data_IF_504884525896
#
_entry.id   IF_504884525896
#
_cell.length_a   1.000
_cell.length_b   1.000
_cell.length_c   1.000
_cell.angle_alpha   90.00
_cell.angle_beta   90.00
_cell.angle_gamma   90.00
#
_symmetry.space_group_name_H-M   'P 1'
#
loop_
_entity.id
_entity.type
_entity.pdbx_description
1 polymer ?
#
# COMPACT_ATOMS: atom_id res chain seq x y z
N UNK A 1 -10.99 -17.04 4.80
CA UNK A 1 -10.80 -16.41 3.74
C UNK A 1 -12.39 -15.36 3.84
N UNK A 2 -11.92 -13.92 3.61
CA UNK A 2 -12.76 -13.33 3.88
C UNK A 2 -12.79 -12.86 2.14
N UNK A 3 -13.63 -13.04 1.29
CA UNK A 3 -14.00 -12.59 0.19
C UNK A 3 -14.93 -11.17 -0.13
N UNK A 4 -14.42 -10.29 0.25
CA UNK A 4 -16.01 -9.31 0.07
C UNK A 4 -15.67 -8.96 -1.53
N UNK A 5 -16.71 -9.64 -2.06
CA UNK A 5 -16.84 -9.14 -3.53
C UNK A 5 -18.77 -8.63 -3.64
N UNK A 6 -18.11 -7.07 -4.13
CA UNK A 6 -19.42 -6.40 -4.31
C UNK A 6 -19.81 -5.98 -5.72
N UNK A 7 -20.46 -6.58 -6.46
CA UNK A 7 -21.02 -6.37 -7.67
C UNK A 7 -21.05 -5.03 -7.92
N UNK A 8 -20.60 -4.10 -8.97
CA UNK A 8 -20.66 -2.99 -9.34
C UNK A 8 -22.05 -2.22 -9.59
N UNK A 9 -22.47 -1.59 -8.26
CA UNK A 9 -23.44 -0.45 -8.52
C UNK A 9 -22.65 0.99 -7.79
N UNK A 10 -22.75 1.94 -8.13
CA UNK A 10 -23.20 3.28 -7.90
C UNK A 10 -22.98 3.58 -6.29
N UNK A 11 -22.31 2.92 -4.98
CA UNK A 11 -22.01 3.12 -3.78
C UNK A 11 -21.16 3.78 -3.34
N UNK A 12 -21.22 5.01 -3.06
CA UNK A 12 -20.36 5.71 -2.32
C UNK A 12 -20.07 5.67 -0.95
N UNK A 13 -20.72 4.65 -0.53
CA UNK A 13 -20.65 4.43 1.26
C UNK A 13 -19.06 3.75 1.42
N UNK A 14 -18.12 4.12 2.55
CA UNK A 14 -17.24 3.55 2.74
C UNK A 14 -17.62 2.29 3.07
N UNK A 15 -16.01 1.52 2.46
CA UNK A 15 -15.47 0.32 3.28
C UNK A 15 -14.72 0.58 4.51
N UNK A 16 -14.99 -0.26 5.59
CA UNK A 16 -14.12 -0.05 6.54
C UNK A 16 -13.26 -1.15 7.47
N UNK A 17 -12.37 -2.08 6.95
CA UNK A 17 -11.77 -3.28 7.54
C UNK A 17 -10.35 -2.79 8.23
N UNK A 18 -10.83 -3.72 9.32
CA UNK A 18 -9.51 -3.98 10.65
C UNK A 18 -9.57 -5.27 10.30
N UNK A 19 -8.08 -5.83 10.48
CA UNK A 19 -7.36 -7.22 10.66
C UNK A 19 -6.50 -7.20 11.84
N UNK A 20 -6.58 -8.19 12.50
CA UNK A 20 -5.90 -8.61 13.12
C UNK A 20 -5.43 -10.20 13.39
N UNK A 21 -5.93 -10.99 12.16
CA UNK A 21 -6.02 -12.12 11.89
C UNK A 21 -5.46 -12.60 10.48
N UNK A 22 -5.74 -13.27 9.59
CA UNK A 22 -5.24 -13.84 7.90
C UNK A 22 -6.79 -13.58 7.33
N UNK A 23 -5.99 -12.89 6.03
CA UNK A 23 -7.01 -12.55 5.03
C UNK A 23 -6.05 -12.92 3.53
N UNK A 24 -6.64 -13.97 2.91
CA UNK A 24 -5.55 -14.26 2.10
C UNK A 24 -6.64 -14.27 0.53
N UNK A 25 -6.29 -14.31 -0.58
CA UNK A 25 -6.60 -14.92 -1.62
C UNK A 25 -5.82 -15.66 -2.60
N UNK A 26 -6.17 -16.49 -2.82
CA UNK A 26 -5.45 -17.78 -3.68
C UNK A 26 -5.78 -17.99 -4.89
N UNK A 27 -7.01 -17.17 -5.81
CA UNK A 27 -7.04 -17.60 -6.90
C UNK A 27 -8.30 -15.97 -7.20
N UNK A 28 -8.08 -15.55 -8.48
CA UNK A 28 -9.24 -14.44 -8.92
C UNK A 28 -9.78 -13.61 -7.65
N UNK A 29 -8.57 -12.55 -7.65
CA UNK A 29 -9.25 -11.58 -6.82
C UNK A 29 -7.84 -10.87 -6.08
N UNK A 30 -8.61 -10.14 -4.96
CA UNK A 30 -8.04 -9.36 -4.10
C UNK A 30 -7.99 -9.93 -2.66
N UNK A 31 -7.31 -9.66 -2.10
CA UNK A 31 -7.73 -10.25 -0.47
C UNK A 31 -8.56 -9.00 -0.05
N UNK A 32 -7.91 -7.69 -0.73
CA UNK A 32 -9.26 -6.84 -0.02
C UNK A 32 -9.42 -6.20 -1.40
N UNK A 33 -11.41 -5.94 -2.24
CA UNK A 33 -11.37 -5.49 -3.06
C UNK A 33 -12.43 -4.54 -3.09
N UNK A 34 -12.03 -2.93 -2.99
CA UNK A 34 -12.94 -2.07 -3.33
C UNK A 34 -13.21 -1.73 -4.84
N UNK A 35 -14.30 -1.78 -5.08
CA UNK A 35 -14.52 -2.01 -6.57
C UNK A 35 -15.26 -0.57 -6.93
N UNK A 36 -14.43 -0.38 -8.18
CA UNK A 36 -14.44 0.93 -8.85
C UNK A 36 -13.50 1.74 -8.19
N UNK A 37 -13.35 2.90 -8.96
CA UNK A 37 -12.28 4.23 -8.85
C UNK A 37 -12.79 5.04 -8.27
N UNK A 38 -14.32 4.88 -7.62
CA UNK A 38 -14.93 5.80 -6.71
C UNK A 38 -15.62 5.55 -4.72
N UNK A 39 -14.98 4.15 -5.38
CA UNK A 39 -15.55 2.79 -3.58
C UNK A 39 -14.35 3.56 -2.81
N UNK A 40 -14.55 4.22 -2.02
CA UNK A 40 -13.58 4.50 -0.63
C UNK A 40 -13.90 3.83 0.35
N UNK A 41 -12.35 3.43 0.95
CA UNK A 41 -12.38 2.34 1.59
C UNK A 41 -11.19 2.64 2.92
N UNK A 42 -11.79 2.06 3.92
CA UNK A 42 -10.59 2.13 4.97
C UNK A 42 -10.32 1.21 5.70
N UNK A 43 -8.69 0.70 5.55
CA UNK A 43 -8.47 -0.55 5.50
C UNK A 43 -7.26 -0.45 6.67
N UNK A 44 -7.39 -0.93 7.96
CA UNK A 44 -6.38 -1.22 8.66
C UNK A 44 -5.89 -2.40 9.18
N UNK A 45 -4.30 -2.84 8.41
CA UNK A 45 -3.59 -3.84 8.99
C UNK A 45 -3.46 -3.83 10.31
N UNK A 46 -3.61 -4.50 11.86
CA UNK A 46 -2.82 -4.60 12.74
C UNK A 46 -1.33 -4.70 12.83
N UNK A 47 -0.58 -5.28 13.42
CA UNK A 47 0.44 -5.82 13.64
C UNK A 47 0.79 -7.20 13.80
N UNK A 48 -0.35 -7.55 14.19
CA UNK A 48 -0.61 -9.26 13.90
C UNK A 48 -1.49 -9.57 12.87
N UNK A 49 -1.71 -9.06 12.01
CA UNK A 49 -2.51 -9.22 10.56
C UNK A 49 -1.60 -9.23 9.38
N UNK A 50 -1.97 -10.43 8.79
CA UNK A 50 -1.41 -10.81 7.48
C UNK A 50 -2.28 -10.68 6.55
N UNK A 51 -2.16 -10.18 5.44
CA UNK A 51 -2.73 -9.96 3.98
C UNK A 51 -2.24 -10.56 3.05
N UNK A 52 -2.82 -11.27 2.11
CA UNK A 52 -1.57 -12.14 0.93
C UNK A 52 -2.32 -12.34 0.42
N UNK A 53 -2.29 -12.55 -1.17
CA UNK A 53 -2.34 -12.87 -2.36
C UNK A 53 -1.31 -13.33 -3.16
N UNK A 54 -1.55 -14.87 -3.57
CA UNK A 54 -1.23 -15.41 -4.83
C UNK A 54 -1.67 -14.97 -6.34
N UNK A 55 -2.75 -14.38 -6.37
CA UNK A 55 -2.95 -14.36 -7.75
C UNK A 55 -2.66 -13.22 -8.73
N UNK A 56 -1.60 -13.64 -9.57
CA UNK A 56 -0.69 -12.72 -10.41
C UNK A 56 -1.33 -11.88 -11.26
N UNK A 57 -2.74 -11.60 -11.71
CA UNK A 57 -2.94 -10.65 -11.88
C UNK A 57 -3.77 -9.55 -11.28
N UNK A 58 -3.63 -9.88 -9.77
CA UNK A 58 -4.64 -8.74 -8.88
C UNK A 58 -3.53 -8.61 -7.63
N UNK A 59 -3.80 -6.94 -7.06
CA UNK A 59 -2.97 -6.79 -6.25
C UNK A 59 -3.56 -7.75 -4.78
N UNK A 60 -2.84 -7.39 -3.67
CA UNK A 60 -3.07 -8.12 -2.57
C UNK A 60 -4.52 -7.11 -1.69
N UNK A 61 -4.30 -5.85 -2.06
CA UNK A 61 -5.14 -4.68 -1.79
C UNK A 61 -5.89 -3.82 -2.78
N UNK A 62 -6.93 -3.70 -3.19
CA UNK A 62 -7.50 -3.02 -4.17
C UNK A 62 -8.06 -1.69 -3.87
N UNK A 63 -8.34 -0.43 -3.77
CA UNK A 63 -9.14 0.76 -3.20
C UNK A 63 -9.24 1.97 -3.91
N UNK A 64 -10.06 2.11 -3.98
CA UNK A 64 -10.61 3.47 -4.90
C UNK A 64 -10.02 4.82 -4.48
N UNK A 65 -10.86 5.53 -4.48
CA UNK A 65 -10.27 7.44 -4.51
C UNK A 65 -10.31 7.79 -2.84
N UNK A 66 -10.02 8.54 -2.56
CA UNK A 66 -9.92 8.88 -1.18
C UNK A 66 -9.88 7.71 0.01
N UNK A 67 -9.08 6.91 0.27
CA UNK A 67 -9.24 5.66 0.77
C UNK A 67 -7.79 5.95 1.28
N UNK A 68 -7.83 5.00 2.61
CA UNK A 68 -6.88 4.77 3.66
C UNK A 68 -6.20 3.41 3.94
N UNK A 69 -5.07 3.54 3.61
CA UNK A 69 -4.16 1.83 4.05
C UNK A 69 -3.31 2.38 4.80
N UNK A 70 -3.98 1.76 5.99
CA UNK A 70 -2.51 1.52 7.33
C UNK A 70 -2.27 0.30 7.57
N UNK A 71 -0.40 -0.02 7.18
CA UNK A 71 -0.42 -1.59 7.53
C UNK A 71 0.89 -1.51 9.06
N UNK A 72 0.80 -2.20 10.17
CA UNK A 72 1.36 -2.32 11.25
C UNK A 72 1.81 -3.48 10.95
N UNK A 73 1.32 -4.45 10.43
CA UNK A 73 1.11 -6.01 9.77
C UNK A 73 2.11 -6.39 8.87
N UNK A 74 1.87 -7.36 8.05
CA UNK A 74 2.53 -7.72 6.67
C UNK A 74 1.16 -7.40 5.74
N UNK A 75 1.30 -6.94 4.91
CA UNK A 75 1.28 -6.84 3.39
C UNK A 75 1.90 -7.70 2.23
N UNK A 76 1.29 -9.15 1.77
CA UNK A 76 2.37 -9.51 0.67
C UNK A 76 1.83 -9.60 -0.61
N UNK A 77 1.60 -9.91 -1.47
CA UNK A 77 1.83 -10.24 -3.11
C UNK A 77 2.93 -11.69 -3.52
N UNK A 78 2.96 -12.51 -3.17
CA UNK A 78 2.97 -13.69 -3.20
C UNK A 78 3.81 -14.20 -4.21
N UNK A 79 3.58 -13.38 -5.40
CA UNK A 79 3.83 -13.47 -7.06
C UNK A 79 4.62 -12.40 -7.46
N UNK A 80 5.04 -11.13 -6.67
CA UNK A 80 5.48 -10.47 -7.17
C UNK A 80 4.88 -9.32 -7.92
N UNK A 81 3.49 -9.19 -7.61
CA UNK A 81 2.62 -7.94 -8.26
C UNK A 81 2.14 -6.88 -6.98
N UNK A 82 1.42 -6.27 -7.54
CA UNK A 82 0.96 -5.09 -6.44
C UNK A 82 0.72 -5.51 -5.20
N UNK A 83 1.48 -5.35 -4.36
CA UNK A 83 0.79 -5.11 -2.36
C UNK A 83 -0.37 -4.52 -2.27
N UNK A 84 -0.33 -2.83 -2.56
CA UNK A 84 -1.60 -2.40 -2.05
C UNK A 84 -0.98 -1.22 -3.70
N UNK A 85 -2.81 -1.36 -4.29
CA UNK A 85 -3.07 -1.02 -5.49
C UNK A 85 -4.27 -0.20 -5.75
N UNK A 86 -3.74 1.56 -5.62
CA UNK A 86 -4.99 2.69 -5.69
C UNK A 86 -5.38 3.32 -7.06
N UNK A 87 -6.74 3.07 -7.17
CA UNK A 87 -7.21 2.75 -8.15
C UNK A 87 -8.21 4.44 -8.15
N UNK A 88 -7.85 5.23 -7.33
CA UNK A 88 -8.28 6.19 -7.55
C UNK A 88 -7.50 7.54 -6.95
N UNK A 89 -7.87 8.66 -7.15
CA UNK A 89 -7.17 9.58 -6.56
C UNK A 89 -7.28 10.21 -5.00
N UNK A 90 -6.10 10.61 -4.29
CA UNK A 90 -6.47 11.17 -3.53
C UNK A 90 -6.85 10.79 -2.00
N UNK A 91 -6.10 9.45 -2.36
CA UNK A 91 -5.41 8.04 -1.31
C UNK A 91 -4.07 7.87 -0.79
N UNK A 92 -4.41 7.53 0.55
CA UNK A 92 -3.44 7.43 1.58
C UNK A 92 -3.07 6.23 1.96
N UNK A 93 -1.23 5.98 2.01
CA UNK A 93 -1.17 4.35 2.53
C UNK A 93 -0.02 5.08 3.23
N UNK A 94 -0.16 4.87 5.10
CA UNK A 94 0.44 4.88 6.28
C UNK A 94 0.84 3.69 6.51
N UNK A 95 2.58 3.30 6.38
CA UNK A 95 3.31 1.98 7.02
C UNK A 95 3.81 2.66 8.14
N UNK A 96 3.63 1.69 9.18
CA UNK A 96 3.87 2.09 10.70
C UNK A 96 4.24 0.95 11.56
N UNK A 97 4.77 1.00 12.47
CA UNK A 97 4.88 -0.35 13.26
C UNK A 97 5.85 -1.14 13.26
N UNK A 98 6.41 -0.83 12.21
CA UNK A 98 7.64 -1.82 11.22
C UNK A 98 6.42 -2.76 10.23
N UNK A 99 5.78 -2.44 9.98
CA UNK A 99 4.92 -3.01 9.08
C UNK A 99 5.53 -3.71 7.40
N UNK A 100 5.01 -4.59 7.58
CA UNK A 100 5.73 -5.35 6.16
C UNK A 100 5.15 -5.29 5.01
N UNK A 101 6.08 -4.83 4.06
CA UNK A 101 5.08 -5.34 2.55
C UNK A 101 6.02 -5.92 2.09
N UNK A 102 5.76 -6.80 0.85
CA UNK A 102 6.05 -7.15 -0.11
C UNK A 102 5.40 -7.43 -1.37
N UNK A 103 5.98 -6.54 -2.18
CA UNK A 103 5.14 -6.15 -3.28
C UNK A 103 5.18 -4.52 -4.02
N UNK A 104 4.56 -4.19 -4.70
CA UNK A 104 4.91 -2.86 -5.21
C UNK A 104 3.66 -1.89 -4.40
N UNK A 105 3.81 -0.67 -4.32
CA UNK A 105 2.52 0.54 -3.55
C UNK A 105 2.12 1.18 -5.21
N UNK A 106 1.49 0.94 -5.55
CA UNK A 106 1.19 1.14 -7.18
C UNK A 106 0.16 2.22 -7.29
N UNK A 107 0.05 3.30 -7.60
CA UNK A 107 0.02 4.85 -7.69
C UNK A 107 -0.25 5.09 -9.44
N UNK A 108 -0.32 4.30 -10.03
CA UNK A 108 -0.19 4.64 -11.53
C UNK A 108 -1.23 5.25 -11.86
N UNK A 109 -0.78 6.52 -12.54
CA UNK A 109 -1.94 7.44 -13.69
C UNK A 109 -3.04 7.57 -12.39
N UNK A 110 -2.88 7.81 -11.37
CA UNK A 110 -3.73 8.58 -10.02
C UNK A 110 -2.92 9.66 -9.49
N UNK A 111 -3.47 11.06 -8.76
CA UNK A 111 -3.19 12.21 -8.60
C UNK A 111 -3.27 12.06 -7.45
N UNK A 112 -2.66 13.21 -6.37
CA UNK A 112 -2.75 13.27 -4.67
C UNK A 112 -3.05 12.15 -3.75
N UNK A 113 -2.00 10.92 -4.42
CA UNK A 113 -1.74 9.94 -3.42
C UNK A 113 -0.54 10.73 -2.66
N UNK A 114 -0.75 9.77 -1.27
CA UNK A 114 0.42 10.14 -0.28
C UNK A 114 0.48 8.76 0.17
N UNK A 115 2.35 8.58 0.75
CA UNK A 115 2.96 7.45 1.62
C UNK A 115 3.11 8.16 2.53
N UNK A 116 2.89 7.92 3.62
CA UNK A 116 3.02 8.22 4.94
C UNK A 116 3.71 7.03 5.66
N UNK A 117 5.28 7.64 6.32
CA UNK A 117 6.18 6.53 6.91
C UNK A 117 6.00 6.66 8.09
N UNK A 118 5.82 5.93 9.23
CA UNK A 118 5.78 5.81 10.97
C UNK A 118 6.45 4.59 11.47
N UNK A 119 7.79 4.30 10.83
CA UNK A 119 8.72 3.00 11.86
C UNK A 119 9.10 3.39 12.75
N UNK A 120 8.86 4.65 13.43
CA UNK A 120 10.09 4.97 13.72
C UNK A 120 11.16 5.57 14.23
N UNK A 121 11.82 6.04 14.54
CA UNK A 121 13.11 6.96 14.54
C UNK A 121 14.18 5.85 14.10
N UNK A 122 15.26 6.31 13.70
CA UNK A 122 16.15 5.49 13.30
C UNK A 122 16.73 4.38 12.21
N UNK A 123 15.00 4.30 11.57
CA UNK A 123 14.76 2.66 10.77
C UNK A 123 15.61 3.05 9.27
N UNK A 124 15.88 2.21 8.57
CA UNK A 124 15.77 2.16 7.47
C UNK A 124 14.93 1.30 6.50
N UNK A 125 14.43 1.63 5.80
CA UNK A 125 13.15 1.05 4.91
C UNK A 125 13.58 1.39 3.09
N UNK A 126 12.93 0.22 2.76
CA UNK A 126 12.50 0.13 0.98
C UNK A 126 11.59 -0.06 0.75
N UNK A 127 10.76 0.44 -0.06
CA UNK A 127 9.62 0.22 -1.32
C UNK A 127 9.75 0.34 -2.45
N UNK A 128 9.05 -0.56 -3.31
CA UNK A 128 9.29 -0.53 -4.55
C UNK A 128 8.06 0.27 -5.10
N UNK A 129 7.65 1.45 -5.70
CA UNK A 129 6.93 2.41 -5.64
C UNK A 129 6.45 2.59 -7.31
N UNK A 130 4.88 2.43 -7.84
CA UNK A 130 4.72 2.66 -9.16
C UNK A 130 4.15 3.93 -9.35
N UNK A 131 3.95 4.77 -10.16
CA UNK A 131 3.59 6.26 -10.13
C UNK A 131 4.19 7.12 -9.02
N UNK A 132 3.43 8.36 -8.85
CA UNK A 132 3.42 9.37 -7.98
C UNK A 132 2.86 8.92 -6.71
N UNK A 133 4.19 9.76 -5.84
CA UNK A 133 3.41 9.58 -4.28
C UNK A 133 3.94 11.23 -3.63
N UNK A 134 3.39 11.72 -2.68
CA UNK A 134 3.47 12.84 -2.41
C UNK A 134 4.41 11.82 -1.10
N UNK A 135 5.60 12.15 -0.05
CA UNK A 135 5.96 11.10 0.50
C UNK A 135 6.05 12.03 1.86
N UNK A 136 5.73 11.14 3.08
CA UNK A 136 5.78 12.00 4.23
C UNK A 136 6.11 11.06 5.45
N UNK A 137 7.58 11.51 5.77
CA UNK A 137 7.76 10.90 7.13
C UNK A 137 7.65 11.20 8.32
N UNK A 138 6.62 10.87 9.10
CA UNK A 138 6.10 10.99 10.28
C UNK A 138 6.87 10.80 11.21
N UNK A 139 8.13 9.75 11.46
CA UNK A 139 9.24 10.38 12.43
C UNK A 139 10.69 11.15 12.45
N UNK A 140 10.08 12.16 11.75
CA UNK A 140 11.45 12.79 11.58
C UNK A 140 12.60 12.41 10.58
N UNK A 141 12.64 11.72 10.30
CA UNK A 141 13.69 10.80 9.51
C UNK A 141 13.87 11.80 8.31
N UNK A 142 14.97 11.68 7.87
CA UNK A 142 15.16 12.05 6.55
C UNK A 142 14.89 11.47 5.14
N UNK A 143 13.70 11.63 5.07
CA UNK A 143 13.07 11.05 3.74
C UNK A 143 14.08 11.29 2.30
N UNK A 144 14.70 10.63 1.73
CA UNK A 144 15.51 11.48 0.50
C UNK A 144 15.18 10.45 -0.75
N UNK A 145 14.53 11.75 -1.58
CA UNK A 145 13.94 11.27 -3.06
C UNK A 145 15.12 11.04 -3.81
N UNK A 146 15.30 9.98 -4.31
CA UNK A 146 16.61 9.86 -5.10
C UNK A 146 16.23 10.77 -6.57
N UNK A 147 17.60 10.86 -7.47
CA UNK A 147 16.86 11.66 -8.43
C UNK A 147 16.22 11.07 -9.95
N UNK A 148 16.43 9.80 -9.94
CA UNK A 148 15.59 9.31 -10.71
C UNK A 148 15.14 7.45 -9.84
N UNK A 149 13.70 7.08 -9.69
CA UNK A 149 13.14 5.46 -9.51
C UNK A 149 12.87 5.86 -8.08
N UNK A 150 13.45 7.12 -7.33
CA UNK A 150 13.05 7.72 -6.21
C UNK A 150 11.30 7.11 -5.81
N UNK A 151 11.27 6.65 -4.46
CA UNK A 151 10.01 6.50 -3.52
C UNK A 151 9.21 7.53 -3.93
N UNK A 152 8.21 7.64 -4.96
CA UNK A 152 7.35 8.68 -5.29
C UNK A 152 7.26 9.18 -6.76
N UNK A 153 8.49 8.08 -7.60
CA UNK A 153 8.16 8.61 -8.72
C UNK A 153 7.98 7.45 -9.98
N UNK A 154 7.79 6.32 -9.07
CA UNK A 154 7.55 5.20 -10.19
C UNK A 154 8.92 4.53 -10.56
N UNK A 155 9.93 4.39 -9.28
CA UNK A 155 11.25 3.68 -9.28
C UNK A 155 11.27 3.09 -8.29
N UNK A 156 12.45 2.01 -8.27
CA UNK A 156 12.54 1.36 -6.93
C UNK A 156 14.33 2.00 -6.87
N UNK A 157 14.19 2.34 -5.54
CA UNK A 157 15.89 2.61 -4.88
C UNK A 157 16.33 1.17 -4.67
N UNK A 158 17.93 1.09 -4.63
CA UNK A 158 18.15 0.23 -3.95
C UNK A 158 18.75 0.57 -2.09
N UNK A 159 18.99 -0.46 -1.21
CA UNK A 159 19.69 -0.44 -0.16
C UNK A 159 20.41 -0.02 -0.10
N UNK A 160 21.61 0.36 -1.01
CA UNK A 160 22.57 0.78 -0.75
C UNK A 160 22.61 2.61 -1.25
N UNK A 161 21.68 3.03 -1.71
CA UNK A 161 20.96 4.29 -2.07
C UNK A 161 20.50 4.89 -1.30
N UNK A 162 19.45 4.02 -0.44
CA UNK A 162 19.00 4.39 0.85
C UNK A 162 20.24 4.93 1.51
N UNK A 163 20.91 4.00 2.32
CA UNK A 163 22.07 4.08 3.15
C UNK A 163 23.01 5.16 2.97
N UNK A 164 23.56 5.56 1.82
CA UNK A 164 24.54 6.60 1.66
C UNK A 164 23.92 7.66 1.96
N UNK A 165 22.66 8.14 2.02
CA UNK A 165 21.93 9.48 2.54
C UNK A 165 22.03 9.33 3.87
N UNK A 166 22.48 8.59 5.16
CA UNK A 166 22.38 8.45 6.07
C UNK A 166 23.62 8.34 6.83
N UNK A 167 24.38 9.08 5.79
CA UNK A 167 25.75 9.02 6.59
C UNK A 167 26.45 10.61 6.74
#
# INVERSE_FOLDING_TARGET
>A
TIRISKTASNNTTGMTITNSGTIEATTDGSAIFGAGATATATVTNNSSGIMTNSDSSNATIRVGASSSVTNSGTIKNDVGNDAIKLYGNNSTITLKDKGIVVGKLDALLRTGSTLKINHGAGQSYFYETEGSFTLEDLDGNQVVKGSAGSVGQGGSETLDELLSYKS
#
